data_IF_390014160495
#
_entry.id   IF_390014160495
#
_cell.length_a   1.000
_cell.length_b   1.000
_cell.length_c   1.000
_cell.angle_alpha   90.00
_cell.angle_beta   90.00
_cell.angle_gamma   90.00
#
_symmetry.space_group_name_H-M   'P 1'
#
loop_
_entity.id
_entity.type
_entity.pdbx_description
1 polymer ?
#
# COMPACT_ATOMS: atom_id res chain seq x y z
N UNK A 1 -14.10 3.73 -20.79
CA UNK A 1 -13.74 2.50 -20.75
C UNK A 1 -13.42 1.67 -19.51
N UNK A 2 -13.90 0.47 -19.42
CA UNK A 2 -13.76 -0.35 -17.89
C UNK A 2 -12.59 -0.45 -17.14
N UNK A 3 -12.79 -0.51 -15.72
CA UNK A 3 -11.68 -0.19 -14.95
C UNK A 3 -11.08 -2.26 -15.23
N UNK A 4 -9.45 -1.76 -15.09
CA UNK A 4 -8.95 -2.92 -15.78
C UNK A 4 -8.33 -3.10 -14.21
N UNK A 5 -8.83 -4.07 -13.62
CA UNK A 5 -8.29 -4.84 -12.24
C UNK A 5 -8.47 -6.28 -12.26
N UNK A 6 -7.57 -6.80 -11.70
CA UNK A 6 -7.71 -8.05 -11.30
C UNK A 6 -8.53 -8.58 -11.31
N UNK A 7 -8.92 -9.77 -11.55
CA UNK A 7 -10.24 -10.91 -11.48
C UNK A 7 -11.15 -10.77 -10.00
N UNK A 8 -10.26 -10.99 -8.88
CA UNK A 8 -10.69 -11.60 -7.85
C UNK A 8 -11.39 -10.01 -6.72
N UNK A 9 -10.60 -9.19 -7.06
CA UNK A 9 -10.35 -8.20 -6.64
C UNK A 9 -11.87 -7.54 -7.66
N UNK A 10 -12.13 -7.60 -8.94
CA UNK A 10 -13.28 -6.85 -9.25
C UNK A 10 -14.72 -7.82 -9.12
N UNK A 11 -14.44 -9.06 -8.82
CA UNK A 11 -15.79 -9.97 -7.93
C UNK A 11 -16.04 -8.74 -6.77
N UNK A 12 -14.71 -8.71 -5.57
CA UNK A 12 -15.55 -7.69 -4.59
C UNK A 12 -15.63 -6.11 -4.55
N UNK A 13 -15.17 -5.54 -5.41
CA UNK A 13 -15.48 -4.33 -6.07
C UNK A 13 -16.28 -3.71 -7.13
N UNK A 14 -16.40 -4.75 -7.91
CA UNK A 14 -17.71 -4.60 -8.67
C UNK A 14 -18.58 -3.18 -8.49
N UNK A 15 -18.75 -3.65 -7.01
CA UNK A 15 -19.97 -2.16 -7.35
C UNK A 15 -19.70 -1.34 -6.95
N UNK A 16 -18.36 -0.62 -6.37
CA UNK A 16 -17.71 0.42 -6.23
C UNK A 16 -17.78 1.03 -7.63
N UNK A 17 -17.43 0.59 -8.44
CA UNK A 17 -17.48 1.20 -10.29
C UNK A 17 -18.95 1.44 -10.42
N UNK A 18 -19.56 1.47 -10.22
CA UNK A 18 -21.09 1.68 -10.45
C UNK A 18 -21.77 2.66 -9.61
N UNK A 19 -20.94 3.18 -9.02
CA UNK A 19 -21.01 4.21 -7.75
C UNK A 19 -20.79 5.86 -8.28
N UNK A 20 -21.99 6.67 -8.05
CA UNK A 20 -21.46 7.89 -8.70
C UNK A 20 -20.27 8.38 -8.04
N UNK A 21 -19.39 8.13 -6.84
CA UNK A 21 -18.61 8.96 -6.63
C UNK A 21 -17.78 8.51 -7.52
N UNK A 22 -17.47 6.92 -7.87
CA UNK A 22 -16.39 6.05 -8.37
C UNK A 22 -16.40 7.10 -10.12
N UNK A 23 -17.79 7.09 -10.64
CA UNK A 23 -17.59 7.79 -11.56
C UNK A 23 -17.15 9.56 -11.85
N UNK A 24 -17.31 10.22 -10.84
CA UNK A 24 -16.71 11.85 -10.98
C UNK A 24 -15.40 11.78 -10.25
N UNK A 25 -14.69 10.55 -9.67
CA UNK A 25 -13.54 9.92 -9.51
C UNK A 25 -12.53 9.91 -10.42
N UNK A 26 -13.39 9.35 -11.37
CA UNK A 26 -12.55 8.72 -13.03
C UNK A 26 -12.01 9.77 -13.83
N UNK A 27 -13.78 10.71 -14.35
CA UNK A 27 -13.63 11.85 -14.92
C UNK A 27 -12.32 12.97 -14.26
N UNK A 28 -12.58 12.88 -12.83
CA UNK A 28 -11.11 13.91 -12.13
C UNK A 28 -9.87 13.74 -12.42
N UNK A 29 -9.63 12.23 -12.36
CA UNK A 29 -8.82 11.73 -12.65
C UNK A 29 -8.24 11.65 -14.08
N UNK A 30 -8.86 11.61 -15.35
CA UNK A 30 -8.49 12.03 -16.56
C UNK A 30 -8.60 13.06 -16.59
N UNK A 31 -8.75 14.20 -16.40
CA UNK A 31 -8.88 15.39 -16.33
C UNK A 31 -7.51 16.17 -16.10
N UNK A 32 -7.15 15.25 -14.94
CA UNK A 32 -5.60 15.31 -14.43
C UNK A 32 -4.27 15.24 -15.35
N UNK A 33 -4.67 13.68 -15.65
CA UNK A 33 -3.91 13.27 -16.75
C UNK A 33 -4.07 13.90 -18.07
N UNK A 34 -4.78 14.44 -18.36
CA UNK A 34 -4.57 15.40 -19.64
C UNK A 34 -4.24 16.71 -19.75
N UNK A 35 -4.06 17.48 -18.42
CA UNK A 35 -4.07 18.96 -18.54
C UNK A 35 -2.31 19.10 -17.16
N UNK A 36 -2.00 18.22 -16.91
CA UNK A 36 -0.82 17.86 -16.30
C UNK A 36 -0.38 16.32 -16.37
N UNK A 37 1.17 16.73 -15.77
CA UNK A 37 1.61 15.35 -15.75
C UNK A 37 1.28 14.79 -14.15
N UNK A 38 1.20 13.10 -14.12
CA UNK A 38 0.53 12.74 -13.16
C UNK A 38 1.76 11.62 -12.88
N UNK A 39 1.09 11.23 -11.84
CA UNK A 39 1.53 9.61 -11.44
C UNK A 39 1.36 8.86 -10.65
N UNK A 40 1.20 7.34 -10.82
CA UNK A 40 2.03 6.64 -11.60
C UNK A 40 1.29 6.58 -12.98
N UNK A 41 2.44 5.88 -14.19
CA UNK A 41 1.29 5.96 -15.39
C UNK A 41 0.36 5.54 -15.57
N UNK A 42 -0.22 5.71 -16.31
CA UNK A 42 -2.11 5.47 -16.16
C UNK A 42 -2.34 4.07 -15.82
N UNK A 43 -1.44 3.00 -16.51
CA UNK A 43 -1.71 1.70 -16.62
C UNK A 43 -1.14 1.01 -15.57
N UNK A 44 -0.71 1.68 -14.69
CA UNK A 44 0.20 1.08 -13.50
C UNK A 44 -0.81 1.67 -12.03
N UNK A 45 -2.24 2.99 -12.34
CA UNK A 45 -2.95 3.31 -11.36
C UNK A 45 -3.19 1.64 -10.34
N UNK A 46 -3.95 0.98 -10.61
CA UNK A 46 -4.13 -0.55 -10.07
C UNK A 46 -3.14 -1.64 -9.70
N UNK A 47 -1.78 -1.58 -9.52
CA UNK A 47 -0.79 -2.39 -10.13
C UNK A 47 -1.08 -2.88 -8.47
N UNK A 48 -1.12 -2.26 -7.66
CA UNK A 48 -0.65 -2.88 -6.04
C UNK A 48 -2.24 -4.52 -6.02
N UNK A 49 -3.56 -4.02 -6.86
CA UNK A 49 -4.66 -5.04 -6.87
C UNK A 49 -3.88 -6.07 -7.53
N UNK A 50 -3.26 -5.84 -9.11
CA UNK A 50 -2.80 -6.58 -10.31
C UNK A 50 -1.94 -7.55 -9.61
N UNK A 51 -1.06 -6.98 -9.28
CA UNK A 51 0.05 -7.84 -8.56
C UNK A 51 0.02 -9.07 -7.32
N UNK A 52 -1.07 -8.53 -6.71
CA UNK A 52 -1.77 -9.29 -4.94
C UNK A 52 -3.03 -9.55 -5.14
N UNK A 53 -3.54 -10.68 -5.72
CA UNK A 53 -4.96 -11.19 -5.72
C UNK A 53 -5.33 -10.70 -4.68
N UNK A 54 -6.79 -10.73 -4.03
CA UNK A 54 -7.57 -10.70 -3.00
C UNK A 54 -7.93 -11.87 -2.39
N UNK A 55 -7.53 -13.03 -2.33
CA UNK A 55 -7.21 -14.35 -2.55
C UNK A 55 -5.95 -14.44 -1.81
N UNK A 56 -4.73 -14.05 -2.49
CA UNK A 56 -3.42 -14.35 -1.83
C UNK A 56 -3.20 -13.24 -0.60
N UNK A 57 -3.89 -12.37 -0.76
CA UNK A 57 -3.66 -11.20 0.46
C UNK A 57 -3.07 -11.89 1.47
N UNK A 58 -2.01 -11.61 2.16
CA UNK A 58 -1.41 -12.01 3.36
C UNK A 58 -0.82 -11.01 4.46
N UNK A 59 -0.74 -10.07 3.35
CA UNK A 59 -0.13 -8.61 4.46
C UNK A 59 -0.67 -7.33 3.78
N UNK A 60 -1.13 -6.58 4.74
CA UNK A 60 -1.79 -4.98 4.28
C UNK A 60 -0.74 -4.00 4.56
N UNK A 61 -0.30 -3.19 3.72
CA UNK A 61 0.64 -1.78 4.16
C UNK A 61 -0.13 -0.81 3.46
N UNK A 62 -0.43 0.15 4.27
CA UNK A 62 -1.30 1.35 3.55
C UNK A 62 -0.05 2.60 3.52
N UNK A 63 0.05 3.49 2.31
CA UNK A 63 0.64 4.29 2.20
C UNK A 63 -0.43 5.54 2.12
N UNK A 64 0.06 6.66 1.88
CA UNK A 64 -0.84 7.87 1.87
C UNK A 64 -0.99 8.14 0.46
N UNK A 65 0.11 8.82 -0.79
CA UNK A 65 -0.33 8.67 -2.13
C UNK A 65 1.17 8.95 -2.47
N UNK A 66 1.08 7.92 -3.81
CA UNK A 66 2.32 7.94 -4.49
C UNK A 66 3.10 8.92 -4.50
N UNK A 67 4.94 8.14 -5.11
CA UNK A 67 5.98 9.20 -4.97
C UNK A 67 5.88 10.57 -6.28
N UNK A 68 6.03 11.81 -6.23
CA UNK A 68 5.30 12.94 -7.07
C UNK A 68 6.54 13.00 -8.14
N UNK A 69 8.17 12.56 -7.75
CA UNK A 69 9.56 12.41 -8.57
C UNK A 69 9.20 11.95 -9.85
N UNK A 70 9.54 12.03 -11.21
CA UNK A 70 9.82 11.22 -12.08
C UNK A 70 10.50 10.05 -11.54
N UNK A 71 9.64 8.85 -12.48
CA UNK A 71 10.52 7.77 -12.50
C UNK A 71 10.56 6.64 -10.61
N UNK A 72 9.70 7.47 -10.02
CA UNK A 72 9.86 6.45 -8.76
C UNK A 72 7.98 6.32 -8.75
N UNK A 73 7.26 6.45 -8.76
CA UNK A 73 5.93 5.69 -8.45
C UNK A 73 5.83 4.49 -9.37
N UNK A 74 5.02 3.61 -9.51
CA UNK A 74 4.49 2.30 -9.99
C UNK A 74 3.33 1.92 -9.53
N UNK A 75 2.64 2.68 -9.20
CA UNK A 75 1.36 1.66 -8.57
C UNK A 75 1.23 1.23 -6.84
N UNK A 76 2.56 0.67 -6.33
CA UNK A 76 2.47 0.45 -5.23
C UNK A 76 3.21 1.44 -4.36
N UNK A 77 2.77 1.22 -2.73
CA UNK A 77 3.11 1.86 -2.12
C UNK A 77 4.22 2.02 -1.52
N UNK A 78 4.78 2.51 -0.69
CA UNK A 78 6.40 3.32 -0.60
C UNK A 78 7.77 2.40 -1.52
N UNK A 79 7.45 1.62 -2.76
CA UNK A 79 7.75 1.59 -3.86
C UNK A 79 8.99 2.12 -4.42
N UNK A 80 9.43 1.69 -5.43
CA UNK A 80 10.44 3.11 -6.24
C UNK A 80 10.78 1.75 -7.35
N UNK A 81 10.33 2.37 -9.01
CA UNK A 81 11.00 1.27 -9.64
C UNK A 81 12.95 1.01 -9.75
N UNK A 82 13.01 0.30 -10.47
CA UNK A 82 14.63 -0.32 -10.63
C UNK A 82 15.53 1.21 -10.88
N UNK A 83 16.34 1.08 -10.14
CA UNK A 83 17.73 2.00 -10.57
C UNK A 83 17.22 3.58 -10.16
N UNK A 84 16.05 3.58 -9.51
CA UNK A 84 15.92 4.64 -8.63
C UNK A 84 16.55 5.20 -6.79
N UNK A 85 16.69 5.47 -7.00
CA UNK A 85 17.30 6.09 -5.50
C UNK A 85 16.06 5.88 -4.21
N UNK A 86 17.06 4.78 -3.21
CA UNK A 86 15.86 5.06 -2.46
C UNK A 86 15.11 6.21 -1.40
N UNK A 87 13.78 6.18 -1.31
CA UNK A 87 13.71 7.84 -0.59
C UNK A 87 13.84 7.27 0.64
N UNK A 88 13.64 8.33 1.27
CA UNK A 88 14.35 8.38 2.51
C UNK A 88 13.24 7.39 4.15
N UNK A 89 11.86 7.47 3.35
CA UNK A 89 11.05 6.30 3.96
C UNK A 89 11.26 4.69 3.98
N UNK A 90 11.98 4.53 2.74
CA UNK A 90 12.37 3.40 2.13
C UNK A 90 13.05 2.98 2.96
N UNK A 91 13.97 3.74 3.02
CA UNK A 91 15.34 3.56 3.41
C UNK A 91 15.41 2.86 4.92
N UNK A 92 14.66 3.61 5.54
CA UNK A 92 14.07 3.29 6.99
C UNK A 92 13.18 2.07 7.05
N UNK A 93 12.72 1.52 6.01
CA UNK A 93 12.24 0.25 6.21
C UNK A 93 12.65 -0.90 6.12
N UNK A 94 14.14 -0.67 5.21
CA UNK A 94 15.15 -1.59 4.65
C UNK A 94 15.88 -1.56 6.17
N UNK A 95 15.85 -0.67 6.78
CA UNK A 95 17.24 -0.48 8.04
C UNK A 95 16.77 -1.27 9.15
N UNK A 96 15.20 -1.19 9.24
CA UNK A 96 14.57 -1.78 10.53
C UNK A 96 14.23 -3.81 9.81
N UNK A 97 13.98 -3.79 8.66
CA UNK A 97 14.11 -5.13 8.11
C UNK A 97 15.49 -5.49 8.72
N UNK A 98 16.46 -5.40 8.30
CA UNK A 98 18.16 -5.71 8.47
C UNK A 98 18.28 -5.94 10.05
N UNK A 99 17.82 -4.96 10.87
CA UNK A 99 17.88 -4.94 12.17
C UNK A 99 17.15 -6.01 13.14
N UNK A 100 15.72 -6.11 12.35
CA UNK A 100 14.42 -7.18 13.01
C UNK A 100 14.99 -8.78 12.01
N UNK A 101 15.62 -8.53 11.24
CA UNK A 101 15.91 -10.16 10.69
C UNK A 101 17.17 -10.32 10.40
N UNK A 102 17.72 -9.40 9.77
CA UNK A 102 19.18 -9.92 9.31
C UNK A 102 19.46 -9.98 8.27
N UNK A 103 18.03 -9.64 7.22
CA UNK A 103 18.29 -9.25 6.04
C UNK A 103 18.77 -8.54 5.16
N UNK A 104 19.96 -8.76 4.16
CA UNK A 104 20.93 -7.01 3.96
C UNK A 104 19.88 -6.55 3.39
N UNK A 105 20.11 -5.36 3.38
CA UNK A 105 19.64 -4.34 2.42
C UNK A 105 19.96 -4.37 0.65
N UNK A 106 18.68 -4.30 0.53
CA UNK A 106 18.65 -5.16 -1.30
C UNK A 106 19.24 -3.46 -2.20
N UNK A 107 19.20 -3.97 -3.62
CA UNK A 107 20.47 -3.11 -4.25
C UNK A 107 18.97 -2.62 -4.70
N UNK A 108 17.94 -2.67 -4.87
CA UNK A 108 16.40 -2.25 -5.64
C UNK A 108 15.01 -1.74 -4.57
N UNK A 109 15.14 -0.88 -4.79
CA UNK A 109 13.57 -0.43 -3.97
C UNK A 109 12.31 -0.83 -4.69
N UNK A 110 12.59 -2.01 -5.79
CA UNK A 110 11.10 -2.32 -6.28
C UNK A 110 10.74 -3.39 -5.48
N UNK A 111 9.39 -2.98 -4.76
CA UNK A 111 8.90 -3.86 -3.95
C UNK A 111 7.98 -4.96 -4.20
N UNK A 112 8.21 -5.23 -6.35
CA UNK A 112 6.93 -6.20 -6.58
C UNK A 112 7.53 -7.78 -5.71
N UNK A 113 8.82 -8.11 -5.51
CA UNK A 113 8.92 -9.33 -4.69
C UNK A 113 8.49 -9.05 -3.58
N UNK A 114 7.92 -8.48 -2.83
CA UNK A 114 6.96 -8.45 -1.58
C UNK A 114 5.01 -8.24 -2.14
N UNK A 115 4.44 -8.06 -3.44
CA UNK A 115 3.23 -7.86 -3.74
C UNK A 115 2.89 -9.17 -4.26
N UNK A 116 4.05 -9.93 -4.78
CA UNK A 116 3.90 -11.01 -5.68
C UNK A 116 4.10 -12.24 -4.79
N UNK A 117 4.15 -12.25 -3.62
CA UNK A 117 4.18 -12.91 -2.17
C UNK A 117 2.81 -12.87 -1.34
N UNK A 118 1.53 -11.92 -1.80
CA UNK A 118 0.64 -11.59 -0.92
C UNK A 118 0.84 -10.37 -0.25
N UNK A 119 1.70 -9.49 -0.62
CA UNK A 119 1.24 -8.34 0.32
C UNK A 119 0.88 -7.10 -0.87
N UNK A 120 -0.31 -6.76 0.27
CA UNK A 120 -0.82 -5.40 -0.69
C UNK A 120 -0.14 -4.24 -0.25
N UNK A 121 0.13 -3.62 -1.00
CA UNK A 121 1.00 -2.27 -1.16
C UNK A 121 0.13 -1.32 -1.60
N UNK A 122 -0.38 -1.16 -0.67
CA UNK A 122 -1.94 0.33 -0.88
C UNK A 122 -1.82 1.52 -0.74
N UNK A 123 -1.51 2.60 -1.56
CA UNK A 123 -1.87 4.21 -1.02
C UNK A 123 -3.31 4.37 -1.04
N UNK A 124 -3.54 4.96 0.18
CA UNK A 124 -4.73 5.96 -0.28
C UNK A 124 -5.16 6.33 -1.87
N UNK A 125 -4.19 7.52 -1.75
CA UNK A 125 -4.33 7.88 -2.95
C UNK A 125 -3.71 6.82 -4.02
N UNK A 126 -4.50 6.51 -5.21
CA UNK A 126 -3.74 5.88 -6.08
C UNK A 126 -3.01 7.20 -6.86
N UNK A 127 -3.26 8.32 -7.00
CA UNK A 127 -2.96 9.09 -8.54
C UNK A 127 -1.91 10.79 -7.41
N UNK A 128 -1.32 11.15 -7.76
CA UNK A 128 -0.69 12.18 -7.64
C UNK A 128 -0.28 13.08 -8.80
N UNK A 129 -0.02 14.31 -8.49
CA UNK A 129 0.69 15.25 -9.78
C UNK A 129 1.88 15.25 -9.62
N UNK A 130 2.90 15.61 -10.94
CA UNK A 130 4.11 15.64 -10.42
C UNK A 130 4.46 16.46 -9.55
N UNK A 131 5.34 16.95 -8.62
CA UNK A 131 5.94 17.45 -7.71
C UNK A 131 5.07 18.22 -6.81
N UNK A 132 3.87 17.46 -6.40
CA UNK A 132 2.75 18.24 -5.62
C UNK A 132 2.30 17.22 -4.67
N UNK A 133 2.92 16.57 -4.15
CA UNK A 133 2.27 15.75 -2.96
C UNK A 133 1.28 15.76 -2.30
N UNK A 134 0.45 15.32 -2.13
CA UNK A 134 -0.73 15.37 -1.59
C UNK A 134 -2.33 15.39 -2.60
N UNK A 135 -1.89 15.87 -3.80
CA UNK A 135 -2.55 16.77 -4.90
C UNK A 135 -4.21 16.18 -5.14
N UNK A 136 -4.12 14.92 -5.09
CA UNK A 136 -5.33 14.25 -5.21
C UNK A 136 -6.09 14.07 -3.93
N UNK A 137 -5.51 14.20 -3.00
CA UNK A 137 -6.45 13.72 -1.48
C UNK A 137 -7.83 14.04 -1.52
N UNK A 138 -8.45 14.82 -2.47
CA UNK A 138 -9.89 15.21 -2.19
C UNK A 138 -10.75 14.86 -3.65
N UNK A 139 -9.97 14.25 -4.53
CA UNK A 139 -10.28 13.32 -5.74
C UNK A 139 -11.76 12.31 -5.67
N UNK A 140 -11.42 11.64 -4.22
CA UNK A 140 -12.11 10.31 -3.70
C UNK A 140 -11.80 9.22 -3.87
N UNK A 141 -10.34 8.94 -4.22
CA UNK A 141 -9.85 7.71 -4.36
C UNK A 141 -9.63 6.85 -2.75
N UNK A 142 -10.01 7.89 -1.63
CA UNK A 142 -10.36 7.35 -0.07
C UNK A 142 -11.33 6.43 0.04
N UNK A 143 -12.35 6.89 -0.62
CA UNK A 143 -14.10 5.93 -0.62
C UNK A 143 -13.40 4.59 -1.31
N UNK A 144 -12.90 4.46 -2.27
CA UNK A 144 -12.58 3.40 -3.33
C UNK A 144 -11.67 2.40 -2.44
N UNK A 145 -10.65 2.74 -1.65
CA UNK A 145 -9.20 2.14 -1.00
C UNK A 145 -9.59 1.63 0.14
N UNK A 146 -10.15 2.63 1.05
CA UNK A 146 -11.34 1.97 2.34
C UNK A 146 -12.58 1.10 2.03
N UNK A 147 -13.00 0.97 0.48
CA UNK A 147 -14.10 0.00 -0.11
C UNK A 147 -12.84 -1.18 -0.27
N UNK A 148 -11.77 -1.35 -0.30
CA UNK A 148 -11.23 -2.66 -0.42
C UNK A 148 -10.17 -2.78 0.93
N UNK A 149 -10.04 -2.34 1.83
CA UNK A 149 -10.02 -2.55 2.93
C UNK A 149 -11.03 -3.29 3.93
N UNK A 150 -12.33 -2.53 3.68
CA UNK A 150 -13.36 -3.69 4.10
C UNK A 150 -13.56 -4.47 3.13
N UNK A 151 -13.32 -4.69 2.34
CA UNK A 151 -14.04 -5.80 1.88
C UNK A 151 -12.69 -7.13 2.11
N UNK A 152 -11.31 -6.67 1.98
CA UNK A 152 -10.75 -7.70 2.99
C UNK A 152 -11.04 -8.13 4.51
N UNK A 153 -11.22 -6.84 5.50
CA UNK A 153 -12.06 -7.39 6.73
C UNK A 153 -13.10 -7.88 6.75
N UNK A 154 -13.67 -8.15 6.03
CA UNK A 154 -15.34 -8.55 5.58
C UNK A 154 -15.22 -10.08 5.36
N UNK A 155 -14.27 -10.45 4.58
CA UNK A 155 -14.49 -11.90 3.80
C UNK A 155 -13.06 -12.84 3.93
N UNK A 156 -12.04 -11.85 4.94
CA UNK A 156 -10.62 -12.96 4.71
C UNK A 156 -10.18 -12.61 6.72
N UNK A 157 -9.85 -13.62 6.70
CA UNK A 157 -9.22 -13.61 8.09
C UNK A 157 -7.44 -14.33 8.21
N UNK A 158 -7.13 -13.99 9.68
CA UNK A 158 -5.63 -14.29 9.68
C UNK A 158 -4.73 -13.16 8.62
N UNK A 159 -4.83 -11.92 7.98
CA UNK A 159 -4.30 -10.86 7.98
C UNK A 159 -3.50 -9.86 8.52
N UNK A 160 -2.16 -9.61 8.11
CA UNK A 160 -1.89 -8.67 9.14
C UNK A 160 -1.63 -7.60 8.39
N UNK A 161 -2.28 -6.55 9.20
CA UNK A 161 -2.36 -4.86 9.03
C UNK A 161 -1.11 -4.06 9.59
N UNK A 162 -0.35 -3.72 8.82
CA UNK A 162 0.93 -2.63 9.07
C UNK A 162 0.61 -1.59 9.09
N UNK A 163 0.29 -0.71 10.23
CA UNK A 163 -0.30 0.54 9.95
C UNK A 163 0.66 1.80 10.56
N UNK A 164 1.47 2.50 9.58
CA UNK A 164 2.42 3.10 9.19
C UNK A 164 2.13 4.33 9.73
N UNK A 165 1.82 5.49 10.59
CA UNK A 165 1.74 6.67 11.22
C UNK A 165 0.17 6.79 11.65
N UNK A 166 -0.10 8.38 11.55
CA UNK A 166 -1.42 8.79 12.37
C UNK A 166 -2.16 8.48 10.95
N UNK A 167 -2.15 8.87 9.89
CA UNK A 167 -3.02 8.61 8.66
C UNK A 167 -3.08 6.92 8.53
N UNK A 168 -2.52 5.96 8.72
CA UNK A 168 -2.59 4.74 8.50
C UNK A 168 -3.27 4.23 9.52
N UNK A 169 -2.96 4.48 10.83
CA UNK A 169 -3.21 4.31 12.11
C UNK A 169 -4.80 4.65 12.30
N UNK A 170 -5.38 5.34 11.61
CA UNK A 170 -6.76 5.57 11.94
C UNK A 170 -7.71 4.67 10.88
N UNK A 171 -6.93 3.93 9.84
CA UNK A 171 -8.14 2.59 9.18
C UNK A 171 -8.05 1.67 10.55
N UNK A 172 -7.43 1.46 11.60
CA UNK A 172 -7.55 0.17 12.52
C UNK A 172 -9.15 -0.06 12.84
N UNK A 173 -9.81 1.26 12.88
CA UNK A 173 -11.27 0.64 13.55
C UNK A 173 -12.02 -0.05 12.16
N UNK A 174 -11.52 -0.54 10.91
CA UNK A 174 -12.41 -0.94 9.54
C UNK A 174 -11.81 -2.50 10.32
N UNK A 175 -11.19 -3.12 10.98
CA UNK A 175 -9.90 -4.12 10.94
C UNK A 175 -10.99 -5.19 12.27
N UNK A 176 -11.19 -6.44 12.04
CA UNK A 176 -11.78 -6.97 13.30
C UNK A 176 -10.39 -7.79 13.90
N UNK A 177 -9.69 -6.98 14.85
CA UNK A 177 -8.48 -7.48 15.33
C UNK A 177 -8.52 -8.90 16.21
N UNK A 178 -9.56 -9.63 15.96
CA UNK A 178 -10.26 -10.75 16.91
C UNK A 178 -9.89 -11.87 15.82
N UNK A 179 -9.47 -11.58 14.41
CA UNK A 179 -9.22 -12.54 13.60
C UNK A 179 -8.04 -12.09 12.39
N UNK A 180 -7.60 -10.85 12.89
CA UNK A 180 -6.47 -10.19 12.19
C UNK A 180 -5.57 -9.84 13.10
N UNK A 181 -4.16 -9.69 12.69
CA UNK A 181 -2.89 -8.95 13.32
C UNK A 181 -3.49 -7.86 12.71
N UNK A 182 -3.34 -6.44 13.60
CA UNK A 182 -2.64 -5.18 13.95
C UNK A 182 -1.46 -4.47 13.84
N UNK A 183 0.03 -4.24 12.89
CA UNK A 183 0.54 -3.96 13.52
C UNK A 183 1.03 -2.16 13.67
N UNK A 184 0.78 -1.37 14.57
CA UNK A 184 0.96 0.19 14.58
C UNK A 184 2.24 0.32 14.75
N UNK A 185 2.83 1.56 14.17
CA UNK A 185 3.92 2.33 14.51
C UNK A 185 3.74 3.85 14.23
N UNK A 186 4.54 4.69 14.34
CA UNK A 186 5.00 5.51 13.86
C UNK A 186 5.11 5.81 12.22
N UNK A 187 4.83 6.83 11.34
CA UNK A 187 5.49 6.92 10.03
C UNK A 187 7.42 6.86 9.60
N UNK A 188 7.67 5.78 8.72
CA UNK A 188 9.23 5.40 8.45
C UNK A 188 9.90 6.62 8.29
N UNK A 189 8.78 7.65 7.82
CA UNK A 189 9.73 8.83 7.36
C UNK A 189 10.86 9.60 8.85
N UNK A 190 11.95 9.61 7.82
CA UNK A 190 13.13 10.35 8.99
C UNK A 190 12.40 12.04 10.03
N UNK A 191 11.05 12.44 9.49
CA UNK A 191 10.73 13.47 10.55
C UNK A 191 9.43 12.95 11.55
N UNK A 192 9.37 11.27 11.48
CA UNK A 192 8.62 11.10 12.41
C UNK A 192 9.64 9.54 13.11
N UNK A 193 10.34 8.90 12.46
CA UNK A 193 11.61 7.93 12.88
C UNK A 193 12.24 8.45 13.75
N UNK A 194 12.67 9.34 13.74
CA UNK A 194 14.03 9.87 14.41
C UNK A 194 13.51 10.44 15.52
N UNK A 195 12.39 10.40 15.88
CA UNK A 195 11.65 10.87 17.09
C UNK A 195 11.24 9.71 18.00
N UNK A 196 11.67 8.52 17.42
CA UNK A 196 11.09 6.92 18.20
C UNK A 196 10.27 6.71 17.96
N UNK A 197 9.40 5.29 18.15
CA UNK A 197 8.74 4.47 17.73
C UNK A 197 8.85 3.32 16.38
N UNK A 198 9.66 3.87 15.48
CA UNK A 198 9.67 2.79 14.28
C UNK A 198 11.07 2.21 14.50
N UNK A 199 11.83 2.01 15.00
CA UNK A 199 13.28 1.22 15.23
C UNK A 199 13.04 0.45 16.17
N UNK A 200 13.23 -0.90 15.96
CA UNK A 200 13.02 -1.29 17.29
C UNK A 200 11.83 -2.56 17.23
N UNK A 201 10.62 -1.94 16.83
CA UNK A 201 9.23 -2.91 16.89
C UNK A 201 9.03 -3.93 16.31
N UNK A 202 10.14 -4.63 16.00
CA UNK A 202 10.23 -6.25 15.03
C UNK A 202 8.58 -6.42 14.34
N UNK A 203 8.58 -5.28 13.43
CA UNK A 203 7.27 -5.47 12.83
C UNK A 203 7.13 -6.63 12.10
N UNK A 204 8.19 -7.13 11.26
CA UNK A 204 8.56 -8.02 10.09
C UNK A 204 8.76 -9.17 11.06
N UNK A 205 9.54 -9.83 11.76
CA UNK A 205 9.49 -10.89 12.86
C UNK A 205 8.02 -11.52 13.33
N UNK A 206 7.66 -10.24 13.88
CA UNK A 206 5.80 -10.72 14.89
C UNK A 206 5.25 -10.96 12.96
N UNK A 207 5.11 -9.84 12.03
CA UNK A 207 4.01 -10.37 10.51
C UNK A 207 4.75 -11.89 10.54
N UNK A 208 5.68 -12.37 10.76
CA UNK A 208 5.87 -13.47 9.78
C UNK A 208 6.17 -14.82 11.08
N UNK A 209 5.79 -14.36 12.14
CA UNK A 209 5.45 -15.46 12.93
C UNK A 209 4.00 -15.52 12.95
N UNK A 210 3.39 -14.73 12.88
CA UNK A 210 1.85 -14.74 13.01
C UNK A 210 1.35 -15.31 12.13
N UNK A 211 1.64 -15.63 10.54
CA UNK A 211 1.56 -15.89 9.29
C UNK A 211 1.90 -17.33 9.84
N UNK A 212 2.80 -18.22 9.95
CA UNK A 212 3.67 -19.06 9.90
C UNK A 212 2.49 -20.03 11.83
N UNK A 213 2.26 -19.17 12.44
CA UNK A 213 0.94 -19.85 13.39
C UNK A 213 -0.22 -20.31 12.73
N UNK A 214 -0.72 -19.36 11.71
CA UNK A 214 -2.20 -19.64 10.96
C UNK A 214 -1.60 -20.53 9.38
N UNK A 215 -0.29 -21.20 9.43
CA UNK A 215 -0.49 -21.74 8.66
C UNK A 215 -0.06 -21.27 6.83
N UNK A 216 0.39 -20.43 7.20
CA UNK A 216 0.47 -19.25 6.11
C UNK A 216 1.94 -19.22 6.01
N UNK A 217 2.68 -19.02 4.29
CA UNK A 217 4.42 -19.14 4.07
C UNK A 217 4.39 -17.72 4.69
N UNK A 218 5.77 -17.54 5.45
CA UNK A 218 5.92 -16.37 5.84
C UNK A 218 6.28 -15.27 4.46
N UNK A 219 6.76 -14.13 4.42
CA UNK A 219 7.09 -12.97 3.83
C UNK A 219 8.74 -12.93 3.59
N UNK A 220 9.05 -13.30 2.78
CA UNK A 220 10.89 -13.29 2.50
C UNK A 220 11.12 -11.49 2.05
N UNK A 221 11.03 -10.76 3.06
CA UNK A 221 11.13 -9.12 2.88
C UNK A 221 12.47 -8.58 2.57
#
# INVERSE_FOLDING_TARGET
MAVQIEGSWKAHLGAEFEKPYFAQLTQAVRQEYTQTTCYPPGKLIFNAFNLCPFDKVKVVIIGQDPYHEPGQAHGLSFSVQDGIQFPPSLQNIFKEIQADLGTPIPTSGNLTRWAEQGVLLLNASLTVRAHQANSHSTLGWQKFTDAAIQALASHREHIVYMLWGGYARGKAYMIDKTKNLVLESVHPSPLSANRGGWFGQHQFSRCNQYLQQNGMTPINW
#
